data_IF_372223561340
#
_entry.id   IF_372223561340
#
_cell.length_a   1.000
_cell.length_b   1.000
_cell.length_c   1.000
_cell.angle_alpha   90.00
_cell.angle_beta   90.00
_cell.angle_gamma   90.00
#
_symmetry.space_group_name_H-M   'P 1'
#
loop_
_entity.id
_entity.type
_entity.pdbx_description
1 polymer ?
#
# COMPACT_ATOMS: atom_id res chain seq x y z
N UNK A 1 -9.21 31.80 -64.29
CA UNK A 1 -10.55 30.34 -63.04
C UNK A 1 -9.74 29.42 -63.26
N UNK A 2 -9.17 29.13 -61.93
CA UNK A 2 -8.16 28.26 -61.08
C UNK A 2 -8.75 28.07 -60.05
N UNK A 3 -9.31 27.46 -59.30
CA UNK A 3 -9.21 27.53 -57.56
C UNK A 3 -7.93 26.12 -57.43
N UNK A 4 -6.89 26.70 -56.64
CA UNK A 4 -6.41 26.25 -55.71
C UNK A 4 -6.71 25.65 -54.40
N UNK A 5 -7.33 24.53 -54.38
CA UNK A 5 -7.82 24.18 -53.23
C UNK A 5 -6.80 23.92 -51.93
N UNK A 6 -7.00 24.49 -50.55
CA UNK A 6 -6.23 24.52 -49.79
C UNK A 6 -6.12 23.23 -49.01
N UNK A 7 -5.36 22.33 -49.47
CA UNK A 7 -5.14 20.55 -48.54
C UNK A 7 -4.26 21.11 -47.59
N UNK A 8 -3.43 22.22 -47.13
CA UNK A 8 -3.18 22.70 -45.96
C UNK A 8 -3.57 22.70 -44.67
N UNK A 9 -5.12 22.74 -44.79
CA UNK A 9 -5.95 23.05 -43.34
C UNK A 9 -6.62 21.61 -42.78
N UNK A 10 -6.37 20.48 -43.63
CA UNK A 10 -6.95 19.35 -43.08
C UNK A 10 -5.83 18.66 -42.20
N UNK A 11 -4.37 18.73 -42.81
CA UNK A 11 -3.60 18.07 -42.13
C UNK A 11 -3.52 18.71 -40.72
N UNK A 12 -3.68 19.49 -40.19
CA UNK A 12 -3.72 20.65 -38.75
C UNK A 12 -4.41 19.73 -38.42
N UNK A 13 -5.70 19.42 -38.43
CA UNK A 13 -6.36 18.99 -37.35
C UNK A 13 -6.62 17.54 -37.31
N UNK A 14 -5.66 17.13 -38.27
CA UNK A 14 -5.42 15.10 -38.05
C UNK A 14 -3.88 15.23 -36.75
N UNK A 15 -2.90 16.17 -36.83
CA UNK A 15 -2.48 16.15 -35.91
C UNK A 15 -2.69 16.29 -34.72
N UNK A 16 -3.79 17.69 -34.41
CA UNK A 16 -4.22 17.70 -33.05
C UNK A 16 -4.86 16.88 -32.65
N UNK A 17 -6.07 16.08 -33.18
CA UNK A 17 -6.84 15.00 -32.53
C UNK A 17 -5.64 13.67 -32.61
N UNK A 18 -4.42 13.32 -32.75
CA UNK A 18 -3.48 12.50 -32.62
C UNK A 18 -2.82 12.64 -31.17
N UNK A 19 -2.20 14.16 -31.28
CA UNK A 19 -1.80 14.47 -29.53
C UNK A 19 -2.81 14.45 -28.43
N UNK A 20 -3.61 14.76 -28.52
CA UNK A 20 -4.92 14.35 -27.59
C UNK A 20 -5.15 12.75 -27.43
N UNK A 21 -5.21 12.00 -28.43
CA UNK A 21 -5.29 10.68 -28.13
C UNK A 21 -4.40 9.58 -27.50
N UNK A 22 -2.95 10.41 -27.47
CA UNK A 22 -1.60 9.55 -26.94
C UNK A 22 -1.55 10.83 -25.17
N UNK A 23 -1.97 11.45 -25.21
CA UNK A 23 -2.79 11.94 -23.83
C UNK A 23 -3.63 11.42 -22.67
N UNK A 24 -4.46 11.45 -23.48
CA UNK A 24 -6.27 10.34 -23.32
C UNK A 24 -5.92 8.94 -22.65
N UNK A 25 -5.16 8.45 -23.53
CA UNK A 25 -5.13 6.95 -23.13
C UNK A 25 -3.28 6.36 -23.14
N UNK A 26 -2.25 7.23 -23.13
CA UNK A 26 -0.91 7.24 -22.47
C UNK A 26 -0.53 7.03 -21.14
N UNK A 27 -0.95 6.19 -20.26
CA UNK A 27 -0.30 5.92 -19.06
C UNK A 27 0.84 5.87 -19.41
N UNK A 28 1.74 6.81 -19.20
CA UNK A 28 3.47 7.17 -19.59
C UNK A 28 3.92 6.32 -17.92
N UNK A 29 3.88 4.40 -18.05
CA UNK A 29 4.30 3.59 -17.83
C UNK A 29 6.08 4.23 -18.13
N UNK A 30 6.56 4.77 -18.33
CA UNK A 30 8.37 5.26 -18.21
C UNK A 30 8.44 4.56 -16.92
N UNK A 31 8.84 3.52 -16.76
CA UNK A 31 9.59 2.72 -15.62
C UNK A 31 10.94 3.63 -15.77
N UNK A 32 11.54 4.62 -14.56
CA UNK A 32 12.03 5.69 -15.00
C UNK A 32 13.74 4.60 -14.91
N UNK A 33 14.80 4.80 -15.62
CA UNK A 33 16.01 4.05 -15.35
C UNK A 33 16.37 4.25 -13.80
N UNK A 34 16.95 2.94 -13.41
CA UNK A 34 16.94 2.63 -11.95
C UNK A 34 15.93 2.00 -10.73
N UNK A 35 14.92 1.90 -11.35
CA UNK A 35 14.18 1.45 -10.79
C UNK A 35 14.00 -0.36 -10.73
N UNK A 36 13.21 -0.80 -9.57
CA UNK A 36 12.75 -2.08 -9.56
C UNK A 36 12.28 -2.93 -10.32
N UNK A 37 12.10 -4.13 -10.50
CA UNK A 37 11.89 -4.61 -11.85
C UNK A 37 11.19 -5.63 -11.50
N UNK A 38 9.84 -5.43 -10.70
CA UNK A 38 8.78 -6.30 -10.74
C UNK A 38 8.49 -7.01 -11.82
N UNK A 39 7.80 -8.68 -11.89
CA UNK A 39 7.24 -9.70 -12.18
C UNK A 39 6.19 -9.71 -12.15
N UNK A 40 5.01 -9.17 -11.65
CA UNK A 40 3.84 -8.96 -11.08
C UNK A 40 3.17 -7.17 -11.68
N UNK A 41 2.55 -7.24 -12.96
CA UNK A 41 2.22 -6.22 -13.42
C UNK A 41 1.07 -5.92 -12.45
N UNK A 42 0.03 -6.11 -11.78
CA UNK A 42 -0.69 -5.31 -10.93
C UNK A 42 -0.86 -4.68 -9.69
N UNK A 43 0.94 -5.08 -9.68
CA UNK A 43 1.60 -3.62 -8.85
C UNK A 43 1.51 -2.54 -9.03
N UNK A 44 1.48 -2.03 -9.70
CA UNK A 44 1.50 -0.49 -10.27
C UNK A 44 0.36 -0.25 -10.64
N UNK A 45 -0.95 -1.57 -10.46
CA UNK A 45 -2.46 -0.67 -10.34
C UNK A 45 -3.11 -0.39 -9.46
N UNK A 46 -2.31 -0.91 -8.06
CA UNK A 46 -2.95 -0.81 -6.52
C UNK A 46 -3.19 0.91 -6.28
N UNK A 47 -4.27 1.18 -6.16
CA UNK A 47 -4.56 2.63 -4.98
C UNK A 47 -3.40 2.79 -4.49
N UNK A 48 -2.83 4.30 -4.54
CA UNK A 48 -1.89 4.82 -3.86
C UNK A 48 -2.13 5.05 -2.59
N UNK A 49 -1.30 5.24 -1.38
CA UNK A 49 -1.92 5.72 -0.33
C UNK A 49 -1.01 7.33 -0.35
N UNK A 50 -1.99 8.38 -0.19
CA UNK A 50 -1.39 9.95 0.11
C UNK A 50 -0.83 10.38 1.42
N UNK A 51 0.23 10.79 1.71
CA UNK A 51 0.33 11.64 3.06
C UNK A 51 0.64 12.83 3.14
N UNK A 52 0.68 13.65 3.83
CA UNK A 52 1.43 14.61 3.98
C UNK A 52 2.89 14.42 5.32
N UNK A 53 3.49 15.35 4.64
CA UNK A 53 4.89 14.81 5.84
C UNK A 53 5.41 16.46 6.06
N UNK A 54 4.69 17.36 7.24
CA UNK A 54 5.87 18.70 7.55
C UNK A 54 7.18 18.66 8.11
N UNK A 55 7.52 17.54 8.52
CA UNK A 55 8.80 17.57 8.83
C UNK A 55 9.79 17.37 7.36
N UNK A 56 9.10 16.86 6.24
CA UNK A 56 9.79 16.54 4.90
C UNK A 56 10.15 18.06 4.58
N UNK A 57 8.85 18.62 4.66
CA UNK A 57 8.44 19.85 3.75
C UNK A 57 9.29 20.53 4.77
N UNK A 58 10.04 21.30 6.24
CA UNK A 58 10.79 21.71 7.17
C UNK A 58 11.99 21.41 6.94
N UNK A 59 12.46 20.61 6.91
CA UNK A 59 13.72 19.98 6.20
C UNK A 59 13.73 20.24 4.81
N UNK A 60 13.41 20.83 3.99
CA UNK A 60 13.78 21.11 2.78
C UNK A 60 13.67 19.63 1.79
N UNK A 61 13.18 18.44 2.06
CA UNK A 61 13.04 17.24 0.98
C UNK A 61 11.50 17.43 0.32
N UNK A 62 10.88 18.19 1.01
CA UNK A 62 9.45 18.44 -0.38
C UNK A 62 9.30 19.63 0.15
N UNK A 63 8.14 19.77 -1.36
CA UNK A 63 7.46 21.18 -1.37
C UNK A 63 6.31 21.39 -0.49
N UNK A 64 5.81 22.26 0.17
CA UNK A 64 4.92 22.53 1.06
C UNK A 64 3.41 22.53 0.05
N UNK A 65 3.00 21.56 0.32
CA UNK A 65 1.65 20.71 -0.13
C UNK A 65 1.40 19.82 -0.59
N UNK A 66 2.51 19.44 -1.31
CA UNK A 66 2.91 17.91 -1.92
C UNK A 66 3.27 17.20 -0.96
N UNK A 67 2.17 15.69 -1.39
CA UNK A 67 2.21 14.80 -0.48
C UNK A 67 3.19 13.58 -0.48
N UNK A 68 3.88 12.78 0.24
CA UNK A 68 4.27 11.61 -0.24
C UNK A 68 3.16 10.87 -0.70
N UNK A 69 3.80 9.89 -2.14
CA UNK A 69 2.74 8.78 -2.88
C UNK A 69 3.40 7.69 -2.38
N UNK A 70 3.06 6.65 -1.54
CA UNK A 70 2.97 5.45 -1.22
C UNK A 70 2.11 4.82 -1.79
N UNK A 71 3.43 3.78 -2.63
CA UNK A 71 2.65 2.65 -3.94
C UNK A 71 3.02 1.16 -3.06
N UNK A 72 2.37 0.05 -3.39
CA UNK A 72 2.32 -1.04 -2.89
C UNK A 72 3.65 -1.98 -3.11
N UNK A 73 4.42 -0.91 -4.55
CA UNK A 73 5.57 -1.49 -4.33
C UNK A 73 7.04 -1.01 -3.24
N UNK A 74 6.21 0.43 -2.66
CA UNK A 74 7.30 0.39 -1.72
C UNK A 74 7.04 -0.49 -0.96
N UNK A 75 6.00 -0.46 -0.24
CA UNK A 75 5.78 -1.46 0.98
C UNK A 75 5.88 -2.86 0.27
N UNK A 76 6.52 -3.27 -0.50
CA UNK A 76 6.76 -4.43 -1.06
C UNK A 76 8.55 -4.11 -1.11
N UNK A 77 9.34 -3.19 -1.83
CA UNK A 77 10.78 -2.80 -1.03
C UNK A 77 11.17 -2.83 0.15
N UNK A 78 10.10 -2.58 1.37
CA UNK A 78 10.74 -2.02 2.50
C UNK A 78 10.41 -3.45 3.55
N UNK A 79 9.66 -4.58 3.12
CA UNK A 79 9.31 -5.38 3.51
C UNK A 79 10.65 -6.73 2.77
N UNK A 80 10.95 -6.46 1.61
CA UNK A 80 11.54 -7.20 0.77
C UNK A 80 10.90 -8.35 -0.44
N UNK A 81 9.60 -7.96 0.03
CA UNK A 81 8.85 -9.15 -0.84
C UNK A 81 7.46 -8.62 -0.62
N UNK A 82 6.78 -9.52 -1.15
CA UNK A 82 5.72 -9.47 -1.15
C UNK A 82 4.43 -10.98 -1.16
N UNK A 83 3.56 -10.57 0.05
CA UNK A 83 2.80 -11.69 1.05
C UNK A 83 1.72 -11.07 1.55
N UNK A 84 0.89 -11.57 1.72
CA UNK A 84 -0.56 -11.71 2.56
C UNK A 84 -0.79 -10.66 3.86
N UNK A 85 0.64 -10.80 3.95
CA UNK A 85 1.01 -9.94 5.75
C UNK A 85 1.00 -8.33 5.12
N UNK A 86 1.97 -8.06 4.11
CA UNK A 86 2.37 -7.33 3.36
C UNK A 86 1.04 -6.54 2.83
N UNK A 87 0.81 -7.62 2.08
CA UNK A 87 -0.55 -6.77 1.02
C UNK A 87 -2.09 -6.23 2.17
N UNK A 88 -2.10 -7.33 3.14
CA UNK A 88 -3.25 -6.87 4.45
C UNK A 88 -2.65 -5.68 4.60
N UNK A 89 -1.54 -5.13 5.51
CA UNK A 89 -1.34 -4.36 5.76
C UNK A 89 -1.36 -3.35 5.59
N UNK A 90 -1.04 -2.82 4.13
CA UNK A 90 -1.22 -1.94 3.34
C UNK A 90 -2.61 -1.62 2.86
N UNK A 91 -3.47 -2.69 2.23
CA UNK A 91 -5.12 -2.34 2.45
C UNK A 91 -5.65 -2.15 3.63
N UNK A 92 -5.12 -2.82 4.86
CA UNK A 92 -5.59 -2.32 6.12
C UNK A 92 -5.47 -0.86 6.38
N UNK A 93 -4.33 -0.57 6.23
CA UNK A 93 -3.76 0.93 6.59
C UNK A 93 -4.44 1.72 5.86
N UNK A 94 -4.55 1.40 4.37
CA UNK A 94 -6.11 2.69 3.38
C UNK A 94 -7.35 2.14 4.28
N UNK A 95 -8.33 1.06 3.95
CA UNK A 95 -9.51 1.51 4.87
C UNK A 95 -8.94 2.45 6.00
N UNK A 96 -8.07 1.96 7.09
CA UNK A 96 -8.26 3.01 8.50
C UNK A 96 -8.55 4.67 7.84
N UNK A 97 -7.24 4.96 7.30
CA UNK A 97 -6.95 6.19 6.67
C UNK A 97 -8.44 6.95 5.81
N UNK A 98 -9.02 5.88 5.05
CA UNK A 98 -9.96 6.19 4.01
C UNK A 98 -11.73 6.30 5.16
N UNK A 99 -12.04 5.52 6.06
CA UNK A 99 -12.77 6.09 7.42
C UNK A 99 -12.53 7.31 8.10
N UNK A 100 -10.82 7.23 8.71
CA UNK A 100 -11.04 8.54 9.24
C UNK A 100 -10.61 10.28 8.72
N UNK A 101 -10.23 9.69 7.42
CA UNK A 101 -10.15 11.27 6.83
C UNK A 101 -10.99 11.66 6.03
N UNK A 102 -11.95 10.60 5.36
CA UNK A 102 -12.00 10.75 3.82
C UNK A 102 -11.67 11.23 3.15
N UNK A 103 -11.73 12.41 2.01
CA UNK A 103 -11.16 12.86 1.05
C UNK A 103 -10.21 14.24 1.88
N UNK A 104 -9.72 13.95 3.39
CA UNK A 104 -8.58 14.77 3.65
C UNK A 104 -7.12 13.91 3.80
N UNK A 105 -6.30 14.26 3.22
CA UNK A 105 -4.90 13.57 3.00
C UNK A 105 -4.20 13.72 4.71
N UNK A 106 -4.02 12.70 5.12
CA UNK A 106 -3.62 12.69 6.57
C UNK A 106 -2.19 13.43 6.93
N UNK A 107 -1.31 13.43 7.61
CA UNK A 107 -0.39 13.98 8.43
C UNK A 107 0.22 12.70 8.96
N UNK A 108 1.92 12.50 8.48
CA UNK A 108 2.57 11.29 8.96
C UNK A 108 2.77 12.15 10.41
N UNK A 109 3.02 10.74 11.51
CA UNK A 109 2.66 11.32 12.96
C UNK A 109 1.56 12.04 13.40
N UNK A 110 0.46 12.11 12.95
CA UNK A 110 -0.93 13.00 13.19
C UNK A 110 -1.86 11.69 13.44
N UNK A 111 -1.19 10.39 13.46
CA UNK A 111 -2.09 8.81 14.01
C UNK A 111 -1.31 8.34 14.88
N UNK A 112 -2.33 7.28 15.90
CA UNK A 112 -1.81 6.01 17.01
C UNK A 112 -2.37 5.31 16.53
N UNK A 113 -1.71 3.77 16.78
CA UNK A 113 -1.70 3.12 16.05
C UNK A 113 -1.61 1.82 17.30
N UNK A 114 -2.88 0.98 17.55
CA UNK A 114 -2.61 0.19 18.42
C UNK A 114 -3.66 -1.55 17.81
N UNK A 115 -2.21 -2.13 17.91
CA UNK A 115 -2.49 -3.94 17.29
C UNK A 115 -3.02 -4.67 18.73
N UNK A 116 -3.76 -5.21 18.36
CA UNK A 116 -4.73 -5.85 19.33
C UNK A 116 -3.93 -7.45 19.23
N UNK A 117 -3.05 -8.20 20.23
CA UNK A 117 -2.11 -9.22 20.40
C UNK A 117 -0.66 -8.69 20.59
N UNK A 118 0.25 -9.23 21.07
CA UNK A 118 1.85 -8.63 20.92
C UNK A 118 2.15 -8.68 19.73
N UNK A 119 3.47 -8.32 19.58
CA UNK A 119 4.29 -8.16 18.45
C UNK A 119 4.26 -9.58 17.58
N UNK A 120 4.77 -10.49 18.31
CA UNK A 120 4.68 -11.94 17.92
C UNK A 120 3.04 -12.69 17.61
N UNK A 121 1.95 -11.77 17.49
CA UNK A 121 0.91 -12.39 17.65
C UNK A 121 0.95 -12.77 16.19
N UNK A 122 1.04 -13.54 15.28
CA UNK A 122 0.57 -14.17 13.80
C UNK A 122 1.79 -13.55 13.05
N UNK A 123 1.44 -12.52 12.63
CA UNK A 123 2.66 -11.34 11.71
C UNK A 123 2.22 -9.92 12.36
N UNK A 124 1.50 -9.68 13.41
CA UNK A 124 1.43 -8.49 14.09
C UNK A 124 3.31 -7.35 13.67
N UNK A 125 4.12 -8.12 14.00
CA UNK A 125 5.56 -7.25 13.94
C UNK A 125 6.07 -7.48 12.02
N UNK A 126 5.48 -8.28 11.31
CA UNK A 126 5.59 -8.17 9.87
C UNK A 126 4.57 -6.65 9.41
N UNK A 127 3.26 -6.48 9.54
CA UNK A 127 2.69 -5.86 9.48
C UNK A 127 2.85 -4.23 9.83
N UNK A 128 3.22 -3.98 11.21
CA UNK A 128 3.46 -3.25 12.15
C UNK A 128 4.50 -2.14 11.43
N UNK A 129 5.33 -2.82 10.73
CA UNK A 129 6.62 -2.09 9.65
C UNK A 129 5.59 -1.30 8.69
N UNK A 130 4.89 -1.98 7.99
CA UNK A 130 4.09 -1.53 6.93
C UNK A 130 3.55 -0.22 7.56
N UNK A 131 3.17 -0.56 8.16
CA UNK A 131 1.80 0.79 8.83
C UNK A 131 2.41 1.99 9.54
N UNK A 132 3.81 1.66 10.17
CA UNK A 132 4.72 2.67 10.54
C UNK A 132 5.57 3.31 9.77
N UNK A 133 5.89 2.65 8.47
CA UNK A 133 6.50 2.98 6.80
C UNK A 133 5.53 4.05 6.56
N UNK A 134 4.02 3.84 6.64
CA UNK A 134 3.19 4.45 5.70
C UNK A 134 2.87 6.06 6.76
N UNK A 135 2.11 5.86 7.75
CA UNK A 135 1.88 6.47 8.95
C UNK A 135 2.77 7.38 9.27
N UNK A 136 3.81 6.61 10.27
CA UNK A 136 4.99 7.46 10.43
C UNK A 136 4.51 6.97 11.93
N UNK A 137 3.73 6.07 12.51
CA UNK A 137 3.09 5.89 13.72
C UNK A 137 4.20 4.69 14.24
N UNK A 138 5.67 5.00 14.59
CA UNK A 138 6.49 4.27 15.35
C UNK A 138 6.30 3.80 17.13
N UNK A 139 6.95 2.78 17.46
CA UNK A 139 7.02 2.06 18.60
C UNK A 139 8.14 2.77 19.29
N UNK A 140 8.79 2.05 20.41
CA UNK A 140 10.01 2.48 20.96
C UNK A 140 10.91 3.65 20.30
N UNK A 141 11.54 3.03 18.88
CA UNK A 141 12.41 3.21 17.98
C UNK A 141 11.91 4.67 17.09
N UNK A 142 10.75 4.95 17.36
CA UNK A 142 10.52 6.52 16.37
C UNK A 142 11.23 7.89 16.92
N UNK A 143 11.09 8.59 15.72
CA UNK A 143 11.59 9.94 15.57
C UNK A 143 10.89 10.49 17.01
N UNK A 144 11.66 10.97 18.54
CA UNK A 144 11.41 12.12 18.68
C UNK A 144 10.92 13.10 18.72
N UNK A 145 11.30 13.88 17.70
CA UNK A 145 10.89 15.44 17.12
C UNK A 145 11.48 16.01 17.00
N UNK A 146 11.97 17.05 16.98
CA UNK A 146 12.65 17.93 16.66
C UNK A 146 12.66 19.65 17.41
N UNK A 147 13.02 20.59 17.96
CA UNK A 147 12.38 21.58 18.66
C UNK A 147 11.77 21.70 19.39
N UNK A 148 11.55 20.33 20.60
CA UNK A 148 10.89 20.36 22.11
C UNK A 148 9.99 19.25 21.51
N UNK A 149 9.86 18.33 20.79
CA UNK A 149 9.22 17.40 20.07
C UNK A 149 8.41 17.37 19.10
N UNK A 150 8.40 18.62 17.94
CA UNK A 150 7.83 18.90 17.12
C UNK A 150 7.85 18.11 15.77
N UNK A 151 7.07 16.98 14.73
CA UNK A 151 6.83 16.33 14.48
C UNK A 151 7.31 14.54 15.00
N UNK A 152 7.16 14.72 16.39
CA UNK A 152 7.36 13.30 16.76
C UNK A 152 6.66 11.77 16.28
N UNK A 153 7.49 10.83 16.46
CA UNK A 153 6.94 9.66 15.63
C UNK A 153 7.21 8.70 16.48
N UNK A 154 7.70 8.81 17.70
CA UNK A 154 7.77 7.94 19.15
C UNK A 154 6.63 7.78 20.05
N UNK A 155 6.61 6.26 19.98
CA UNK A 155 6.03 6.12 21.04
C UNK A 155 4.55 5.81 20.52
N UNK A 156 4.35 6.34 19.27
CA UNK A 156 2.53 6.41 18.49
C UNK A 156 2.19 4.79 18.40
N UNK A 157 3.04 3.59 17.95
CA UNK A 157 2.63 2.51 17.75
C UNK A 157 3.20 1.32 18.68
N UNK A 158 1.97 1.08 19.21
CA UNK A 158 1.88 -0.07 20.56
C UNK A 158 1.12 -1.35 19.98
N UNK A 159 1.42 -2.63 20.97
CA UNK A 159 0.74 -3.71 21.49
C UNK A 159 -0.12 -3.68 22.20
N UNK A 160 -1.06 -4.23 21.82
CA UNK A 160 -2.23 -4.68 23.80
C UNK A 160 -2.03 -6.27 23.84
N UNK A 161 -1.42 -6.38 24.31
CA UNK A 161 -1.37 -8.07 24.78
C UNK A 161 -2.36 -8.93 25.67
N UNK A 162 -3.34 -7.79 26.14
CA UNK A 162 -4.39 -7.79 27.23
C UNK A 162 -5.49 -8.26 25.95
N UNK A 163 -5.50 -7.41 24.68
CA UNK A 163 -6.66 -7.39 24.19
C UNK A 163 -6.08 -8.50 23.02
N UNK A 164 -6.85 -9.20 22.96
CA UNK A 164 -7.22 -10.27 21.55
C UNK A 164 -8.17 -10.23 20.82
N UNK A 165 -7.26 -10.16 18.90
CA UNK A 165 -8.16 -10.49 18.03
C UNK A 165 -9.27 -11.74 17.83
N UNK A 166 -10.78 -11.30 16.95
CA UNK A 166 -10.89 -12.83 16.78
C UNK A 166 -10.00 -13.91 16.33
N UNK A 167 -10.50 -15.18 16.51
CA UNK A 167 -9.31 -16.28 16.22
C UNK A 167 -8.91 -16.50 14.85
N UNK A 168 -9.91 -15.82 13.94
CA UNK A 168 -10.04 -15.69 12.00
C UNK A 168 -8.62 -14.81 12.13
N UNK A 169 -8.60 -13.63 12.80
CA UNK A 169 -8.51 -12.29 12.47
C UNK A 169 -6.20 -12.89 12.08
N UNK A 170 -6.17 -12.24 11.06
CA UNK A 170 -4.61 -12.10 10.71
C UNK A 170 -4.26 -11.22 11.52
N UNK A 171 -4.45 -9.92 12.23
CA UNK A 171 -4.48 -8.69 12.95
C UNK A 171 -5.78 -7.77 13.25
N UNK A 172 -5.89 -7.28 14.37
CA UNK A 172 -7.02 -6.06 13.85
C UNK A 172 -5.79 -4.71 14.79
N UNK A 173 -5.50 -3.69 14.50
CA UNK A 173 -5.63 -2.70 14.59
C UNK A 173 -6.66 -1.14 15.01
N UNK A 174 -6.17 -0.85 15.95
CA UNK A 174 -6.79 0.35 16.02
C UNK A 174 -6.18 1.60 15.62
N UNK A 175 -6.55 2.56 14.86
CA UNK A 175 -5.81 3.75 14.28
C UNK A 175 -7.07 5.00 15.00
N UNK A 176 -6.47 5.78 15.30
CA UNK A 176 -6.87 7.21 16.23
C UNK A 176 -5.98 8.24 15.93
N UNK A 177 -6.66 9.13 15.64
CA UNK A 177 -6.23 10.37 15.09
C UNK A 177 -5.52 11.15 16.66
N UNK A 178 -4.57 11.92 16.32
CA UNK A 178 -3.97 12.63 17.64
C UNK A 178 -4.82 14.04 17.70
N UNK A 179 -5.42 14.61 16.77
CA UNK A 179 -5.88 15.59 17.10
C UNK A 179 -7.32 15.90 17.36
N UNK A 180 -8.05 14.96 17.39
CA UNK A 180 -9.62 14.87 17.75
C UNK A 180 -9.64 13.27 18.54
N UNK A 181 -8.78 12.69 18.85
CA UNK A 181 -9.63 11.23 19.37
C UNK A 181 -10.26 10.41 18.37
N UNK A 182 -10.71 10.95 16.95
CA UNK A 182 -11.58 9.44 16.10
C UNK A 182 -10.74 8.64 16.39
N UNK A 183 -11.21 7.33 16.20
CA UNK A 183 -10.83 6.12 16.00
C UNK A 183 -11.64 5.16 15.21
N UNK A 184 -10.90 3.99 14.80
CA UNK A 184 -11.54 2.87 13.85
C UNK A 184 -10.69 1.66 14.25
N UNK A 185 -11.28 0.71 14.80
CA UNK A 185 -10.50 -0.46 14.86
C UNK A 185 -10.94 -1.07 12.77
N UNK A 186 -9.84 -1.64 12.52
CA UNK A 186 -9.65 -2.92 11.21
C UNK A 186 -9.15 -4.01 11.42
N UNK A 187 -9.96 -5.32 11.46
CA UNK A 187 -9.55 -6.36 11.55
C UNK A 187 -9.70 -7.13 9.75
N UNK A 188 -7.84 -7.48 9.87
CA UNK A 188 -8.18 -8.13 8.49
C UNK A 188 -8.14 -9.86 9.20
N UNK A 189 -8.68 -10.65 7.57
CA UNK A 189 -8.87 -11.90 7.36
C UNK A 189 -8.26 -12.36 6.09
N UNK A 190 -8.37 -13.36 5.70
CA UNK A 190 -7.77 -14.10 4.39
C UNK A 190 -8.28 -15.23 4.04
N UNK A 191 -9.22 -15.90 5.52
CA UNK A 191 -9.81 -17.71 5.20
C UNK A 191 -10.48 -17.77 4.65
N UNK A 192 -10.94 -16.66 4.00
CA UNK A 192 -12.03 -16.60 2.85
C UNK A 192 -11.82 -16.79 1.14
N UNK A 193 -10.17 -16.47 1.65
CA UNK A 193 -9.81 -16.50 0.01
C UNK A 193 -9.59 -17.96 -0.45
N UNK A 194 -10.05 -17.85 -1.74
CA UNK A 194 -9.62 -19.60 -2.96
C UNK A 194 -8.51 -19.75 -1.83
N UNK A 195 -8.22 -21.34 -2.02
CA UNK A 195 -6.90 -21.93 -2.79
C UNK A 195 -7.04 -22.65 -3.70
N UNK A 196 -6.03 -22.22 -4.25
CA UNK A 196 -5.29 -23.49 -5.53
C UNK A 196 -4.98 -24.59 -4.81
N UNK A 197 -5.74 -25.90 -5.26
CA UNK A 197 -4.93 -27.19 -4.72
C UNK A 197 -3.87 -27.57 -5.13
N UNK A 198 -3.04 -26.85 -6.19
CA UNK A 198 -1.69 -27.31 -6.89
C UNK A 198 -0.63 -26.32 -5.66
N UNK A 199 -1.33 -25.20 -4.81
CA UNK A 199 -0.16 -24.62 -4.01
C UNK A 199 0.05 -25.48 -3.15
N UNK A 200 -0.51 -26.71 -2.54
CA UNK A 200 -0.46 -27.43 -1.72
C UNK A 200 0.95 -28.33 -2.12
N UNK A 201 0.84 -28.74 -3.31
CA UNK A 201 1.99 -29.08 -3.43
C UNK A 201 3.53 -28.67 -4.38
N UNK A 202 2.93 -27.37 -4.43
CA UNK A 202 4.35 -26.43 -4.70
C UNK A 202 4.98 -25.49 -3.79
N UNK A 203 4.07 -25.46 -2.31
CA UNK A 203 4.79 -24.64 -1.49
C UNK A 203 6.03 -25.13 -0.97
N UNK A 204 6.25 -26.38 -0.72
CA UNK A 204 7.43 -27.22 0.00
C UNK A 204 8.39 -26.86 -1.03
N UNK A 205 8.17 -27.61 -2.58
CA UNK A 205 9.27 -27.60 -3.31
C UNK A 205 9.79 -25.99 -3.41
N UNK A 206 8.61 -24.80 -3.29
CA UNK A 206 9.86 -23.41 -3.44
C UNK A 206 10.04 -22.97 -2.21
N UNK A 207 9.87 -23.26 -1.03
CA UNK A 207 10.40 -23.32 0.36
C UNK A 207 11.90 -23.78 0.70
N UNK A 208 11.98 -24.90 0.11
CA UNK A 208 12.77 -25.25 0.06
C UNK A 208 13.92 -25.05 -0.60
N UNK A 209 13.39 -24.69 -1.63
CA UNK A 209 14.65 -24.56 -3.31
C UNK A 209 15.12 -25.71 -4.18
N UNK A 210 14.27 -26.59 -3.87
CA UNK A 210 14.30 -27.91 -4.35
C UNK A 210 13.34 -28.29 -5.85
N UNK A 211 12.17 -26.96 -5.90
CA UNK A 211 11.38 -26.77 -7.11
C UNK A 211 12.28 -26.78 -8.61
N UNK A 212 11.91 -27.04 -9.85
CA UNK A 212 12.27 -26.31 -11.11
C UNK A 212 11.86 -24.48 -11.44
N UNK A 213 12.47 -24.42 -11.78
CA UNK A 213 12.08 -22.70 -12.07
C UNK A 213 10.55 -22.61 -12.58
N UNK A 214 9.96 -23.41 -13.27
CA UNK A 214 8.40 -23.94 -14.17
C UNK A 214 7.65 -23.60 -12.43
N UNK A 215 8.12 -24.25 -11.56
CA UNK A 215 7.58 -24.80 -10.54
C UNK A 215 7.16 -23.66 -9.41
N UNK A 216 8.69 -22.97 -9.38
CA UNK A 216 8.60 -22.05 -8.10
C UNK A 216 7.94 -20.68 -9.37
N UNK A 217 7.87 -20.32 -10.17
CA UNK A 217 7.32 -19.64 -11.16
C UNK A 217 5.64 -19.59 -10.89
N UNK A 218 5.07 -21.28 -11.15
CA UNK A 218 3.61 -21.38 -10.70
C UNK A 218 2.96 -21.03 -9.71
N UNK A 219 4.24 -21.58 -8.48
CA UNK A 219 3.79 -21.43 -7.43
C UNK A 219 3.48 -19.55 -6.81
N UNK A 220 4.21 -18.81 -7.86
CA UNK A 220 4.81 -17.59 -7.39
C UNK A 220 3.67 -16.83 -8.18
N UNK A 221 2.79 -17.67 -8.82
CA UNK A 221 1.72 -16.92 -9.68
C UNK A 221 0.55 -16.78 -8.91
N UNK A 222 -0.01 -18.25 -8.48
CA UNK A 222 -0.87 -18.84 -7.63
C UNK A 222 -0.81 -18.33 -6.37
N UNK A 223 0.17 -17.46 -5.61
CA UNK A 223 0.10 -16.79 -4.49
C UNK A 223 -0.08 -15.59 -5.10
N UNK A 224 0.26 -14.97 -5.98
CA UNK A 224 0.02 -13.57 -6.04
C UNK A 224 -1.58 -13.08 -6.87
N UNK A 225 -2.16 -14.52 -7.34
CA UNK A 225 -3.47 -14.23 -7.49
C UNK A 225 -4.33 -13.91 -6.21
N UNK A 226 -3.75 -14.76 -5.03
CA UNK A 226 -4.72 -14.18 -3.87
C UNK A 226 -4.02 -13.14 -2.92
N UNK A 227 -2.50 -12.49 -3.42
CA UNK A 227 -2.37 -11.14 -2.93
C UNK A 227 -3.08 -9.80 -3.91
N UNK A 228 -3.41 -10.35 -5.13
CA UNK A 228 -4.00 -9.48 -5.63
C UNK A 228 -5.97 -9.45 -5.59
N UNK A 229 -6.17 -10.22 -4.99
CA UNK A 229 -7.28 -10.20 -4.25
C UNK A 229 -7.71 -9.42 -3.36
N UNK A 230 -6.57 -9.42 -2.17
CA UNK A 230 -6.41 -8.86 -1.06
C UNK A 230 -6.42 -7.24 -1.04
N UNK A 231 -5.32 -6.62 -2.84
CA UNK A 231 -5.49 -5.58 -2.67
C UNK A 231 -6.38 -5.36 -3.30
N UNK A 232 -7.37 -5.39 -4.45
CA UNK A 232 -7.95 -4.65 -5.05
C UNK A 232 -9.44 -5.22 -5.41
N UNK A 233 -9.60 -7.06 -4.44
CA UNK A 233 -11.14 -6.97 -4.59
C UNK A 233 -11.75 -6.50 -2.68
N UNK A 234 -13.00 -6.63 -3.02
CA UNK A 234 -14.49 -6.56 -2.10
C UNK A 234 -14.68 -7.70 -1.80
N UNK A 235 -14.10 -8.35 -1.04
CA UNK A 235 -14.31 -9.30 -0.43
C UNK A 235 -14.64 -9.33 0.99
N UNK A 236 -16.22 -9.98 1.13
CA UNK A 236 -16.96 -9.57 2.20
C UNK A 236 -16.15 -10.38 3.68
N UNK A 237 -15.99 -9.08 4.72
CA UNK A 237 -15.13 -9.80 6.14
C UNK A 237 -14.00 -10.00 5.56
N UNK A 238 -13.28 -9.85 4.68
CA UNK A 238 -11.90 -9.60 4.71
C UNK A 238 -10.92 -8.24 5.13
N UNK A 239 -11.68 -7.17 5.18
CA UNK A 239 -11.42 -6.15 6.43
C UNK A 239 -12.97 -5.51 7.03
N UNK A 240 -12.67 -6.00 8.34
CA UNK A 240 -14.00 -5.53 9.32
C UNK A 240 -13.97 -4.43 9.52
N UNK A 241 -14.50 -3.57 9.43
CA UNK A 241 -14.19 -1.62 10.33
C UNK A 241 -15.30 -1.84 11.28
N UNK A 242 -14.91 -1.40 12.53
CA UNK A 242 -15.55 -1.60 13.37
C UNK A 242 -15.23 0.24 14.46
#
# INVERSE_FOLDING_TARGET
MGQKKCIFCRSLYILFAFLFLILVFGGNNAMSEGQTKFNKDFFDQVESIKMKDPLAVALGAMDKGEPFVYRYEDAVKMAGHSCLAVSGAYRLTQTALKHLYGDEIPARGGIKVTFKGGVEYRVNGPISQVVTFITGAAGENGFHGLGGGRYNRHNLLSFDENSQPPATAICSAIFERIDNGKSVEVTYTNNMLPGNPRMADLMPLAVSGTGSDEEIKEFGNLWHERVKMVLMDDVEGMFVVK
#
